data_IF_833805017257
#
_entry.id   IF_833805017257
#
_cell.length_a   1.000
_cell.length_b   1.000
_cell.length_c   1.000
_cell.angle_alpha   90.00
_cell.angle_beta   90.00
_cell.angle_gamma   90.00
#
_symmetry.space_group_name_H-M   'P 1'
#
loop_
_entity.id
_entity.type
_entity.pdbx_description
1 polymer ?
#
# COMPACT_ATOMS: atom_id res chain seq x y z
N UNK A 1 48.86 51.10 9.48
CA UNK A 1 49.06 51.62 8.36
C UNK A 1 48.76 51.10 7.14
N UNK A 2 47.34 51.88 7.15
CA UNK A 2 47.02 53.17 6.57
C UNK A 2 47.41 53.91 5.69
N UNK A 3 46.64 54.27 4.86
CA UNK A 3 45.86 55.25 3.88
C UNK A 3 44.34 55.02 3.52
N UNK A 4 43.89 56.06 3.60
CA UNK A 4 43.41 57.44 4.09
C UNK A 4 44.55 58.18 2.18
N UNK A 5 43.84 59.20 1.26
CA UNK A 5 42.06 59.24 1.61
C UNK A 5 41.52 59.30 0.07
N UNK A 6 40.69 60.19 -0.93
CA UNK A 6 40.09 61.16 -0.69
C UNK A 6 38.87 61.23 -0.89
N UNK A 7 37.61 62.01 -1.73
CA UNK A 7 36.47 62.51 -1.37
C UNK A 7 36.25 62.05 -3.38
N UNK A 8 34.89 61.47 -3.74
CA UNK A 8 34.09 62.95 -4.52
C UNK A 8 32.38 62.57 -4.36
N UNK A 9 31.94 63.56 -4.86
CA UNK A 9 30.10 63.57 -4.61
C UNK A 9 29.79 62.34 -5.25
N UNK A 10 28.55 62.21 -3.96
CA UNK A 10 27.42 62.63 -3.58
C UNK A 10 25.94 62.73 -5.15
N UNK A 11 25.14 61.87 -4.90
CA UNK A 11 23.62 61.56 -5.19
C UNK A 11 22.62 61.22 -5.41
N UNK A 12 21.78 62.12 -4.39
CA UNK A 12 21.07 61.17 -3.71
C UNK A 12 19.39 61.01 -4.05
N UNK A 13 19.20 60.43 -4.82
CA UNK A 13 17.85 60.72 -5.38
C UNK A 13 16.47 60.19 -4.43
N UNK A 14 16.04 61.31 -4.24
CA UNK A 14 14.59 61.02 -3.72
C UNK A 14 13.63 59.97 -3.09
N UNK A 15 12.90 60.63 -2.22
CA UNK A 15 11.34 59.40 -1.67
C UNK A 15 9.94 60.08 -1.89
N UNK A 16 9.55 59.49 -2.52
CA UNK A 16 7.60 59.75 -2.73
C UNK A 16 6.91 58.86 -2.36
N UNK A 17 6.04 59.26 -1.49
CA UNK A 17 5.11 58.59 -0.93
C UNK A 17 3.62 58.66 -1.79
N UNK A 18 2.87 57.71 -1.31
CA UNK A 18 1.29 57.60 -1.52
C UNK A 18 1.00 56.62 -2.81
N UNK A 19 -0.34 56.22 -2.87
CA UNK A 19 -1.45 56.30 -2.70
C UNK A 19 -1.75 54.71 -1.98
N UNK A 20 -2.84 54.77 -1.05
CA UNK A 20 -3.34 53.60 -0.81
C UNK A 20 -4.62 53.28 -1.58
N UNK A 21 -5.15 52.62 -2.90
CA UNK A 21 -6.32 52.66 -3.29
C UNK A 21 -7.20 51.30 -2.41
N UNK A 22 -7.99 51.39 -1.99
CA UNK A 22 -9.11 49.96 -1.27
C UNK A 22 -10.49 50.65 -2.44
N UNK A 23 -10.48 49.32 -2.96
CA UNK A 23 -11.75 49.01 -3.90
C UNK A 23 -12.50 47.51 -3.29
N UNK A 24 -13.05 47.67 -2.41
CA UNK A 24 -14.20 46.41 -2.18
C UNK A 24 -15.20 47.04 -2.79
N UNK A 25 -15.87 46.19 -4.11
CA UNK A 25 -17.48 46.08 -4.15
C UNK A 25 -17.59 44.62 -4.88
N UNK A 26 -18.66 44.13 -4.44
CA UNK A 26 -19.33 42.80 -4.48
C UNK A 26 -19.47 42.72 -5.87
N UNK A 27 -19.33 41.00 -6.42
CA UNK A 27 -19.71 40.23 -7.50
C UNK A 27 -19.86 38.68 -6.55
N UNK A 28 -20.99 38.70 -6.15
CA UNK A 28 -21.84 37.16 -6.12
C UNK A 28 -21.90 36.61 -6.94
N UNK A 29 -21.79 35.67 -7.72
CA UNK A 29 -22.40 34.45 -8.62
C UNK A 29 -21.86 33.23 -8.82
N UNK A 30 -22.97 32.01 -8.35
CA UNK A 30 -22.34 30.40 -9.38
C UNK A 30 -21.20 29.87 -8.90
N UNK A 31 -21.33 28.92 -7.37
CA UNK A 31 -20.41 27.66 -7.00
C UNK A 31 -20.58 26.42 -8.85
N UNK A 32 -19.05 26.24 -8.52
CA UNK A 32 -19.18 24.83 -8.75
C UNK A 32 -18.28 23.49 -7.72
N UNK A 33 -18.66 22.72 -7.66
CA UNK A 33 -17.92 21.73 -6.78
C UNK A 33 -16.23 20.70 -7.54
N UNK A 34 -15.23 20.18 -6.82
CA UNK A 34 -15.34 19.71 -5.45
C UNK A 34 -14.27 19.61 -5.36
N UNK A 35 -13.63 18.73 -4.22
CA UNK A 35 -12.59 17.61 -3.82
C UNK A 35 -11.29 18.57 -3.31
N UNK A 36 -10.79 18.88 -2.26
CA UNK A 36 -9.91 17.82 -2.02
C UNK A 36 -9.74 17.15 -0.57
N UNK A 37 -9.23 16.15 0.22
CA UNK A 37 -9.51 15.81 1.52
C UNK A 37 -7.55 15.85 1.77
N UNK A 38 -7.41 15.88 3.32
CA UNK A 38 -6.63 14.80 4.15
C UNK A 38 -5.52 15.94 4.47
N UNK A 39 -4.97 16.14 5.21
CA UNK A 39 -3.79 16.58 6.33
C UNK A 39 -2.07 16.65 5.94
N UNK A 40 -1.38 16.76 6.53
CA UNK A 40 -0.07 17.13 6.41
C UNK A 40 0.32 17.34 8.12
N UNK A 41 0.85 16.25 8.62
CA UNK A 41 1.63 16.53 9.42
C UNK A 41 3.41 16.88 9.56
N UNK A 42 4.12 17.48 10.85
CA UNK A 42 5.23 18.28 10.78
C UNK A 42 6.50 17.39 10.94
N UNK A 43 7.55 17.16 10.62
CA UNK A 43 8.57 16.74 10.87
C UNK A 43 9.22 16.73 12.13
N UNK A 44 9.91 15.67 12.89
CA UNK A 44 10.69 16.11 14.13
C UNK A 44 11.68 15.82 13.99
N UNK A 45 13.02 16.54 14.76
CA UNK A 45 14.17 16.19 14.38
C UNK A 45 14.81 15.41 15.80
N UNK A 46 15.65 14.00 14.77
CA UNK A 46 16.30 13.50 15.55
C UNK A 46 18.04 13.19 14.75
N UNK A 47 18.94 14.01 15.01
CA UNK A 47 19.63 13.93 16.52
C UNK A 47 21.35 12.43 15.94
N UNK A 48 22.05 12.93 15.12
CA UNK A 48 23.10 11.70 14.90
C UNK A 48 23.95 11.35 15.81
N UNK A 49 24.27 10.60 15.94
CA UNK A 49 25.63 9.81 16.66
C UNK A 49 25.48 8.43 16.14
N UNK A 50 26.81 7.76 15.62
CA UNK A 50 27.36 6.88 15.97
C UNK A 50 28.82 6.56 16.48
N UNK A 51 29.15 5.70 16.95
CA UNK A 51 30.89 5.12 17.36
C UNK A 51 30.97 4.10 16.79
N UNK A 52 32.80 4.59 15.93
CA UNK A 52 33.56 2.84 16.03
C UNK A 52 33.92 2.08 16.64
N UNK A 53 33.73 1.19 16.49
CA UNK A 53 35.23 0.21 16.49
C UNK A 53 34.34 -1.17 14.88
N UNK A 54 35.48 -2.66 14.33
CA UNK A 54 37.02 -1.77 14.32
C UNK A 54 37.50 -3.32 14.17
N UNK A 55 37.79 -3.78 13.09
CA UNK A 55 37.52 -4.57 11.89
C UNK A 55 39.24 -6.09 12.86
N UNK A 56 38.31 -7.26 12.60
CA UNK A 56 39.46 -8.75 12.06
C UNK A 56 39.04 -9.42 11.41
N UNK A 57 39.87 -10.53 10.17
CA UNK A 57 40.31 -11.43 9.09
C UNK A 57 40.14 -12.63 9.56
N UNK A 58 39.09 -13.34 9.32
CA UNK A 58 39.43 -14.63 8.23
C UNK A 58 40.40 -15.74 8.23
N UNK A 59 40.87 -17.06 7.74
CA UNK A 59 39.77 -18.02 6.48
C UNK A 59 39.49 -19.40 7.16
N UNK A 60 39.31 -20.14 6.69
CA UNK A 60 38.39 -21.17 6.12
C UNK A 60 38.08 -22.02 5.79
N UNK A 61 37.14 -23.06 5.56
CA UNK A 61 36.93 -24.11 4.18
C UNK A 61 35.99 -24.63 3.19
N UNK A 62 36.58 -25.10 2.38
CA UNK A 62 35.83 -26.27 1.41
C UNK A 62 34.87 -26.41 1.50
N UNK A 63 33.74 -26.71 0.42
CA UNK A 63 33.47 -26.97 -1.08
C UNK A 63 32.13 -27.65 -1.63
N UNK A 64 31.49 -26.83 -2.67
CA UNK A 64 31.10 -27.87 -3.88
C UNK A 64 29.69 -28.24 -3.50
N UNK A 65 28.15 -28.05 -4.55
CA UNK A 65 27.61 -28.92 -5.22
C UNK A 65 26.63 -27.60 -5.91
N UNK A 66 26.22 -28.85 -6.99
CA UNK A 66 25.29 -28.66 -7.74
C UNK A 66 23.74 -27.66 -7.53
N UNK A 67 23.12 -26.81 -8.96
CA UNK A 67 22.83 -27.20 -9.87
C UNK A 67 22.16 -26.71 -10.78
N UNK A 68 21.89 -26.32 -11.71
CA UNK A 68 21.15 -25.32 -13.06
C UNK A 68 19.75 -25.88 -13.10
N UNK A 69 18.45 -25.38 -13.47
CA UNK A 69 17.25 -25.41 -14.13
C UNK A 69 17.28 -25.41 -15.42
N UNK A 70 16.72 -25.89 -16.21
CA UNK A 70 16.03 -25.49 -17.53
C UNK A 70 14.56 -25.85 -17.83
N UNK A 71 13.94 -25.11 -18.42
CA UNK A 71 12.65 -24.76 -19.26
C UNK A 71 12.10 -24.94 -19.82
N UNK A 72 10.80 -26.02 -20.24
CA UNK A 72 10.03 -26.29 -21.13
C UNK A 72 8.62 -26.78 -21.15
N UNK A 73 7.43 -26.30 -21.34
CA UNK A 73 6.46 -25.74 -22.19
C UNK A 73 6.17 -26.55 -23.83
N UNK A 74 4.84 -27.01 -23.88
CA UNK A 74 3.76 -26.98 -24.90
C UNK A 74 2.86 -27.72 -24.11
N UNK A 75 1.61 -28.08 -24.77
CA UNK A 75 0.63 -27.36 -25.40
C UNK A 75 -0.48 -28.04 -25.37
N UNK A 76 -1.51 -27.96 -26.24
CA UNK A 76 -2.47 -28.61 -26.47
C UNK A 76 -3.23 -28.43 -28.12
N UNK A 77 -4.21 -29.12 -28.59
CA UNK A 77 -4.82 -29.29 -29.93
C UNK A 77 -6.46 -29.79 -29.54
N UNK A 78 -7.82 -29.32 -30.35
CA UNK A 78 -9.17 -29.18 -30.21
C UNK A 78 -9.23 -30.26 -31.16
N UNK A 79 -10.59 -31.00 -31.00
CA UNK A 79 -11.62 -31.57 -31.75
C UNK A 79 -12.61 -32.43 -31.32
N UNK A 80 -13.82 -32.72 -31.46
CA UNK A 80 -14.80 -32.40 -32.24
C UNK A 80 -16.50 -31.84 -32.00
N UNK A 81 -17.36 -32.04 -32.47
CA UNK A 81 -18.99 -31.21 -31.95
C UNK A 81 -20.35 -32.10 -32.65
N UNK A 82 -21.30 -32.52 -31.80
CA UNK A 82 -22.50 -33.12 -32.40
C UNK A 82 -23.40 -32.83 -31.23
N UNK A 83 -25.05 -32.32 -31.90
CA UNK A 83 -26.21 -31.97 -31.59
C UNK A 83 -27.06 -32.55 -30.40
N UNK A 84 -27.91 -32.82 -29.79
CA UNK A 84 -28.64 -31.31 -29.73
C UNK A 84 -28.71 -30.55 -28.61
N UNK A 85 -30.18 -30.17 -27.42
CA UNK A 85 -31.42 -30.74 -27.36
C UNK A 85 -31.68 -29.47 -26.08
N UNK A 86 -33.26 -29.32 -27.07
CA UNK A 86 -34.28 -28.66 -25.59
C UNK A 86 -35.34 -29.58 -24.73
N UNK A 87 -35.46 -29.24 -23.56
CA UNK A 87 -36.09 -30.14 -23.13
C UNK A 87 -36.62 -29.79 -21.11
N UNK A 88 -37.39 -28.59 -21.02
CA UNK A 88 -38.47 -28.80 -19.66
C UNK A 88 -38.12 -29.56 -18.84
N UNK A 89 -37.52 -28.17 -17.59
CA UNK A 89 -37.89 -28.39 -15.93
C UNK A 89 -39.44 -28.62 -15.71
N UNK A 90 -39.88 -29.10 -14.58
CA UNK A 90 -39.50 -29.31 -13.24
C UNK A 90 -39.71 -30.36 -12.68
N UNK A 91 -39.57 -30.66 -11.35
CA UNK A 91 -40.15 -30.81 -9.67
C UNK A 91 -39.21 -31.11 -8.80
N UNK A 92 -39.12 -30.62 -7.62
CA UNK A 92 -38.89 -31.54 -6.44
C UNK A 92 -38.52 -32.90 -6.34
N UNK A 93 -37.03 -32.41 -5.21
CA UNK A 93 -36.90 -33.26 -4.22
C UNK A 93 -35.78 -33.18 -3.22
N UNK A 94 -35.64 -33.10 -1.74
CA UNK A 94 -34.79 -32.27 -1.38
C UNK A 94 -33.46 -32.70 -1.07
N UNK A 95 -32.73 -31.77 -0.87
CA UNK A 95 -30.66 -31.74 -0.67
C UNK A 95 -30.38 -32.29 0.64
N UNK A 96 -30.85 -33.55 1.16
CA UNK A 96 -30.34 -33.95 2.31
C UNK A 96 -28.87 -34.34 1.91
N UNK A 97 -28.51 -33.87 3.05
CA UNK A 97 -26.63 -34.11 4.01
C UNK A 97 -26.11 -35.39 3.73
N UNK A 98 -24.84 -35.71 3.20
CA UNK A 98 -24.59 -37.03 3.43
C UNK A 98 -24.67 -37.32 4.86
N UNK A 99 -25.49 -38.59 4.78
CA UNK A 99 -25.01 -39.33 6.06
C UNK A 99 -24.00 -39.96 6.23
N UNK A 100 -23.12 -39.89 7.45
CA UNK A 100 -21.48 -40.46 7.93
C UNK A 100 -22.08 -41.88 7.46
N UNK A 101 -20.56 -42.58 7.47
CA UNK A 101 -20.85 -43.98 6.87
C UNK A 101 -20.53 -44.99 7.98
N UNK A 102 -21.85 -45.41 8.34
CA UNK A 102 -21.51 -46.28 9.92
C UNK A 102 -19.95 -47.62 9.82
N UNK A 103 -19.56 -47.26 11.00
CA UNK A 103 -18.28 -47.79 10.84
C UNK A 103 -18.96 -49.36 11.24
N UNK A 104 -18.41 -50.85 11.08
CA UNK A 104 -18.48 -52.08 11.20
C UNK A 104 -18.01 -51.88 12.86
N UNK A 105 -18.87 -53.31 13.53
CA UNK A 105 -19.25 -53.22 14.58
C UNK A 105 -17.96 -53.44 15.34
N UNK A 106 -16.89 -54.17 14.83
CA UNK A 106 -15.42 -54.57 15.59
C UNK A 106 -14.50 -52.91 15.47
N UNK A 107 -14.26 -52.78 14.17
CA UNK A 107 -13.85 -51.06 14.11
C UNK A 107 -14.11 -50.47 14.99
N UNK A 108 -15.49 -50.32 15.23
CA UNK A 108 -15.94 -48.95 15.86
C UNK A 108 -15.98 -49.09 17.38
N UNK A 109 -15.80 -50.53 17.57
CA UNK A 109 -15.23 -51.19 19.57
C UNK A 109 -13.97 -50.56 20.23
N UNK A 110 -13.21 -51.12 19.20
CA UNK A 110 -11.69 -50.72 18.76
C UNK A 110 -11.57 -48.89 18.91
N UNK A 111 -11.90 -48.76 17.96
CA UNK A 111 -12.02 -46.96 17.83
C UNK A 111 -12.64 -46.29 19.13
N UNK A 112 -13.64 -47.14 19.70
CA UNK A 112 -14.17 -46.07 21.34
C UNK A 112 -12.90 -46.17 22.67
N UNK A 113 -12.79 -47.60 21.85
CA UNK A 113 -11.92 -48.08 23.06
C UNK A 113 -10.03 -46.82 23.27
N UNK A 114 -9.56 -46.57 22.24
CA UNK A 114 -8.32 -46.20 21.31
C UNK A 114 -8.72 -44.70 22.08
N UNK A 115 -10.15 -44.18 21.74
CA UNK A 115 -10.38 -42.58 22.00
C UNK A 115 -10.55 -42.56 23.23
N UNK A 116 -11.17 -43.44 24.55
CA UNK A 116 -11.22 -43.50 25.35
C UNK A 116 -10.18 -43.37 26.37
N UNK A 117 -9.07 -44.39 25.92
CA UNK A 117 -7.57 -44.47 26.43
C UNK A 117 -6.75 -43.50 26.13
N UNK A 118 -6.69 -42.62 24.81
CA UNK A 118 -5.75 -41.68 24.39
C UNK A 118 -6.27 -40.32 25.29
N UNK A 119 -8.18 -40.40 26.00
CA UNK A 119 -8.26 -38.80 26.43
C UNK A 119 -8.30 -39.44 28.09
N UNK A 120 -8.50 -40.64 28.20
CA UNK A 120 -8.52 -40.84 29.96
C UNK A 120 -9.37 -40.41 30.83
N UNK A 121 -10.51 -40.20 30.01
CA UNK A 121 -11.42 -38.77 30.52
C UNK A 121 -12.89 -39.55 31.21
N UNK A 122 -14.07 -39.48 31.58
CA UNK A 122 -14.86 -39.37 32.26
C UNK A 122 -16.14 -38.95 31.47
N UNK A 123 -16.86 -40.35 30.39
CA UNK A 123 -17.76 -39.38 29.28
C UNK A 123 -19.04 -39.68 29.71
N UNK A 124 -20.48 -39.07 29.67
CA UNK A 124 -21.44 -39.87 29.06
C UNK A 124 -21.82 -40.78 27.55
N UNK A 125 -22.63 -41.58 27.31
CA UNK A 125 -23.35 -42.05 26.59
C UNK A 125 -23.11 -40.93 25.10
N UNK A 126 -23.73 -39.83 25.48
CA UNK A 126 -24.02 -38.72 24.01
C UNK A 126 -22.71 -37.90 23.96
N UNK A 127 -21.63 -37.88 25.44
CA UNK A 127 -20.45 -37.59 24.97
C UNK A 127 -19.66 -38.62 23.76
N UNK A 128 -19.45 -39.69 24.15
CA UNK A 128 -19.17 -40.43 23.45
C UNK A 128 -19.59 -40.33 21.94
N UNK A 129 -21.20 -40.17 21.91
CA UNK A 129 -21.27 -40.43 20.47
C UNK A 129 -21.27 -39.12 19.59
N UNK A 130 -20.85 -38.15 20.11
CA UNK A 130 -20.77 -36.60 19.51
C UNK A 130 -19.15 -36.26 19.39
N UNK A 131 -18.26 -36.84 20.43
CA UNK A 131 -17.01 -36.82 20.07
C UNK A 131 -16.48 -37.96 18.99
N UNK A 132 -17.33 -39.15 18.83
CA UNK A 132 -17.35 -40.14 17.91
C UNK A 132 -17.66 -39.61 16.38
N UNK A 133 -18.01 -38.15 16.21
CA UNK A 133 -18.35 -37.46 14.96
C UNK A 133 -19.69 -38.03 14.87
N UNK A 134 -20.65 -39.12 15.56
CA UNK A 134 -21.95 -39.81 15.39
C UNK A 134 -21.76 -40.80 13.90
N UNK A 135 -20.69 -41.51 13.77
CA UNK A 135 -20.19 -42.54 13.43
C UNK A 135 -20.36 -44.14 13.59
N UNK A 136 -21.18 -44.02 15.13
CA UNK A 136 -21.92 -44.82 15.59
C UNK A 136 -23.33 -44.55 16.00
N UNK A 137 -24.31 -45.91 15.97
CA UNK A 137 -25.62 -45.09 16.29
C UNK A 137 -25.80 -45.66 17.65
N UNK A 138 -26.42 -44.56 17.71
CA UNK A 138 -26.81 -44.77 19.62
C UNK A 138 -26.60 -45.56 20.43
N UNK A 139 -27.89 -46.71 19.91
CA UNK A 139 -28.11 -48.06 19.98
C UNK A 139 -27.20 -49.14 20.49
N UNK A 140 -26.17 -48.72 19.35
CA UNK A 140 -25.52 -50.00 19.02
C UNK A 140 -24.32 -49.03 19.90
N UNK A 141 -23.88 -47.74 20.05
CA UNK A 141 -22.87 -47.29 20.80
C UNK A 141 -23.18 -48.08 22.41
N UNK A 142 -24.60 -47.70 22.92
CA UNK A 142 -24.69 -48.17 24.25
C UNK A 142 -24.07 -49.51 24.48
N UNK A 143 -24.53 -50.82 23.21
CA UNK A 143 -24.10 -52.01 23.57
C UNK A 143 -22.45 -52.15 23.15
N UNK A 144 -21.34 -50.96 22.85
CA UNK A 144 -20.25 -51.16 22.84
C UNK A 144 -19.40 -51.15 24.03
N UNK A 145 -20.35 -49.75 24.13
CA UNK A 145 -20.00 -49.40 25.43
C UNK A 145 -20.06 -50.32 27.14
N UNK A 146 -21.26 -50.65 26.85
CA UNK A 146 -21.81 -51.73 28.06
C UNK A 146 -20.57 -53.21 27.67
N UNK A 147 -20.41 -53.55 26.20
CA UNK A 147 -19.46 -54.82 26.14
C UNK A 147 -18.09 -54.72 26.80
N UNK A 148 -17.62 -52.97 26.64
CA UNK A 148 -16.04 -52.50 27.00
C UNK A 148 -16.53 -53.01 28.66
N UNK A 149 -17.65 -52.45 29.12
CA UNK A 149 -17.64 -52.38 30.46
C UNK A 149 -17.10 -53.89 31.19
N UNK A 150 -18.16 -54.92 30.47
CA UNK A 150 -18.19 -56.33 30.65
C UNK A 150 -17.20 -56.86 30.69
N UNK A 151 -15.60 -56.80 29.44
CA UNK A 151 -14.32 -57.01 29.25
C UNK A 151 -13.49 -56.40 30.68
N UNK A 152 -14.16 -55.59 31.54
CA UNK A 152 -13.96 -54.81 32.88
C UNK A 152 -12.13 -53.83 31.59
N UNK A 153 -12.54 -52.93 30.60
CA UNK A 153 -11.77 -52.22 30.07
C UNK A 153 -11.63 -50.62 30.27
N UNK A 154 -13.59 -51.01 30.12
CA UNK A 154 -14.07 -49.13 31.21
C UNK A 154 -15.07 -49.68 32.00
N UNK A 155 -14.65 -48.98 33.17
CA UNK A 155 -15.87 -48.88 34.22
C UNK A 155 -16.97 -47.98 33.83
N UNK A 156 -18.11 -48.57 34.24
CA UNK A 156 -19.40 -47.25 34.49
C UNK A 156 -20.29 -47.23 35.65
N UNK A 157 -20.32 -46.09 36.01
CA UNK A 157 -21.13 -45.33 37.13
C UNK A 157 -22.46 -44.58 36.83
N UNK A 158 -23.54 -44.65 37.50
CA UNK A 158 -25.03 -44.68 36.80
C UNK A 158 -24.89 -43.48 38.34
N UNK A 159 -25.67 -42.44 37.60
CA UNK A 159 -26.12 -41.42 38.82
C UNK A 159 -27.81 -40.68 38.51
N UNK A 160 -28.51 -40.96 38.69
CA UNK A 160 -29.86 -41.19 38.76
C UNK A 160 -30.41 -41.72 36.81
N UNK A 161 -30.92 -40.84 36.21
CA UNK A 161 -30.69 -41.15 34.78
C UNK A 161 -29.43 -41.16 34.16
N UNK A 162 -28.46 -40.72 34.40
CA UNK A 162 -27.13 -40.85 33.71
C UNK A 162 -26.59 -41.76 33.93
N UNK A 163 -25.92 -42.71 32.72
CA UNK A 163 -24.49 -43.23 32.93
C UNK A 163 -23.07 -42.26 32.40
N UNK A 164 -22.19 -42.51 33.41
CA UNK A 164 -20.85 -42.14 32.93
C UNK A 164 -20.06 -43.59 32.62
N UNK A 165 -18.84 -42.97 31.46
CA UNK A 165 -17.61 -44.36 30.99
C UNK A 165 -16.98 -43.80 31.31
N UNK A 166 -15.51 -44.60 32.11
CA UNK A 166 -14.44 -44.49 32.36
C UNK A 166 -13.49 -45.36 31.80
N UNK A 167 -11.87 -45.00 31.35
CA UNK A 167 -11.17 -46.59 31.42
C UNK A 167 -10.64 -46.62 32.85
N UNK A 168 -10.70 -48.32 32.72
CA UNK A 168 -10.48 -48.93 34.19
C UNK A 168 -9.14 -48.25 34.81
N UNK A 169 -8.82 -47.46 35.47
CA UNK A 169 -7.28 -46.73 36.32
C UNK A 169 -6.55 -47.97 37.07
N UNK A 170 -7.95 -49.40 37.39
CA UNK A 170 -6.87 -50.58 38.29
C UNK A 170 -6.05 -51.39 37.19
N UNK A 171 -6.27 -51.20 36.00
CA UNK A 171 -5.91 -52.18 34.48
C UNK A 171 -3.92 -51.02 34.23
N UNK A 172 -3.65 -50.35 34.80
CA UNK A 172 -2.85 -49.31 35.19
C UNK A 172 -2.01 -49.71 35.58
N UNK A 173 -0.50 -49.38 35.67
CA UNK A 173 0.72 -49.62 36.60
C UNK A 173 0.54 -48.34 37.35
N UNK A 174 0.78 -48.57 38.85
CA UNK A 174 0.87 -47.43 39.81
C UNK A 174 2.54 -47.72 39.84
N UNK A 175 3.08 -46.00 39.25
CA UNK A 175 4.05 -45.91 39.16
C UNK A 175 4.88 -45.81 40.90
N UNK A 176 6.59 -45.79 40.96
CA UNK A 176 6.71 -45.84 42.59
C UNK A 176 6.98 -44.67 42.90
N UNK A 177 7.58 -44.12 43.74
CA UNK A 177 7.65 -42.71 44.05
C UNK A 177 9.13 -42.52 43.31
N UNK A 178 10.13 -43.24 43.44
CA UNK A 178 11.31 -43.37 42.96
C UNK A 178 11.34 -42.86 41.28
N UNK A 179 10.36 -43.75 40.78
CA UNK A 179 9.94 -43.57 39.12
C UNK A 179 9.59 -42.51 38.68
N UNK A 180 8.04 -41.79 39.65
CA UNK A 180 7.55 -40.24 39.89
C UNK A 180 8.50 -39.44 40.02
N UNK A 181 9.25 -39.24 40.64
CA UNK A 181 10.81 -38.15 40.75
C UNK A 181 11.63 -38.76 39.74
N UNK A 182 11.72 -39.34 39.05
CA UNK A 182 12.53 -39.56 37.88
C UNK A 182 11.84 -39.03 36.40
N UNK A 183 10.39 -39.24 36.11
CA UNK A 183 10.03 -38.48 35.29
C UNK A 183 9.40 -36.82 35.54
N UNK A 184 9.42 -36.66 37.02
CA UNK A 184 9.39 -35.12 37.02
C UNK A 184 10.59 -34.39 36.66
N UNK A 185 11.64 -35.12 36.81
CA UNK A 185 12.83 -34.39 36.46
C UNK A 185 13.46 -34.59 35.31
N UNK A 186 12.80 -35.73 34.32
CA UNK A 186 12.71 -35.36 33.05
C UNK A 186 11.95 -34.68 32.13
N UNK A 187 10.30 -34.22 33.00
CA UNK A 187 9.86 -33.60 32.26
C UNK A 187 10.25 -32.03 32.64
N UNK A 188 10.72 -31.53 33.81
CA UNK A 188 11.57 -30.59 34.03
C UNK A 188 12.37 -30.04 32.94
N UNK A 189 13.42 -31.22 32.66
CA UNK A 189 14.44 -31.04 31.86
C UNK A 189 13.72 -30.95 30.23
N UNK A 190 13.10 -31.81 29.77
CA UNK A 190 12.96 -31.91 28.49
C UNK A 190 11.98 -30.03 28.18
N UNK A 191 10.88 -29.95 29.53
CA UNK A 191 10.52 -28.40 29.21
C UNK A 191 11.64 -27.37 29.20
N UNK A 192 12.58 -27.68 30.13
CA UNK A 192 13.73 -26.20 29.98
C UNK A 192 14.26 -26.35 28.50
N UNK A 193 14.69 -27.61 27.76
CA UNK A 193 15.09 -27.52 26.64
C UNK A 193 14.15 -27.20 25.52
N UNK A 194 12.68 -27.65 25.51
CA UNK A 194 11.71 -26.54 24.49
C UNK A 194 11.48 -25.12 25.02
N UNK A 195 11.68 -24.83 26.32
CA UNK A 195 11.52 -23.15 26.10
C UNK A 195 12.77 -22.62 25.77
N UNK A 196 14.48 -23.39 25.64
CA UNK A 196 15.35 -22.55 25.18
C UNK A 196 15.17 -23.01 23.69
N UNK A 197 14.81 -24.29 23.33
CA UNK A 197 14.67 -23.99 21.57
C UNK A 197 13.57 -23.11 21.01
N UNK A 198 12.51 -22.90 21.39
CA UNK A 198 11.67 -21.91 21.28
C UNK A 198 12.36 -20.15 21.04
N UNK A 199 12.50 -20.51 22.27
CA UNK A 199 13.88 -18.70 22.04
C UNK A 199 14.81 -18.62 21.06
N UNK A 200 15.40 -19.66 20.61
CA UNK A 200 16.20 -19.69 19.76
C UNK A 200 15.66 -19.90 18.39
N UNK A 201 14.79 -20.58 17.79
CA UNK A 201 13.63 -20.39 17.27
C UNK A 201 13.40 -18.64 16.69
N UNK A 202 13.15 -18.31 17.92
CA UNK A 202 12.08 -16.92 17.89
C UNK A 202 13.32 -15.74 17.73
N UNK A 203 14.74 -15.89 18.01
CA UNK A 203 15.68 -15.32 17.62
C UNK A 203 15.90 -15.55 16.02
N UNK A 204 16.40 -16.83 15.90
CA UNK A 204 16.36 -17.05 14.19
C UNK A 204 15.08 -16.57 13.31
N UNK A 205 14.11 -16.53 13.71
CA UNK A 205 13.11 -15.78 13.27
C UNK A 205 13.16 -14.57 12.95
N UNK A 206 13.17 -13.65 14.12
CA UNK A 206 13.49 -12.24 13.93
C UNK A 206 14.96 -12.13 13.27
N UNK A 207 16.22 -12.75 13.00
CA UNK A 207 17.32 -11.96 11.88
C UNK A 207 16.88 -12.67 10.54
N UNK A 208 16.24 -13.74 10.53
CA UNK A 208 15.26 -14.08 9.02
C UNK A 208 14.71 -12.80 8.55
N UNK A 209 13.81 -12.70 9.35
CA UNK A 209 12.55 -11.70 9.12
C UNK A 209 13.27 -10.06 9.16
N UNK A 210 14.42 -9.98 9.77
CA UNK A 210 15.54 -8.86 9.50
C UNK A 210 16.58 -8.65 8.23
N UNK A 211 16.60 -9.54 7.62
CA UNK A 211 17.28 -9.61 6.32
C UNK A 211 16.52 -9.78 5.30
N UNK A 212 15.41 -10.99 5.10
CA UNK A 212 14.53 -10.67 3.94
C UNK A 212 13.54 -9.46 3.94
N UNK A 213 13.69 -8.89 4.66
CA UNK A 213 12.88 -7.10 4.89
C UNK A 213 13.82 -5.84 4.08
N UNK A 214 15.05 -6.25 3.90
CA UNK A 214 16.08 -5.55 3.47
C UNK A 214 16.50 -6.01 1.31
N UNK A 215 16.18 -5.12 1.09
CA UNK A 215 16.51 -4.97 -0.91
C UNK A 215 17.54 -5.90 -0.55
N UNK A 216 18.07 -6.71 -1.82
CA UNK A 216 19.09 -7.34 -2.16
C UNK A 216 20.08 -6.77 -2.67
N UNK A 217 20.96 -6.94 -3.21
CA UNK A 217 22.58 -6.43 -3.42
C UNK A 217 22.45 -6.68 -4.80
N UNK A 218 21.58 -7.03 -5.70
CA UNK A 218 21.63 -6.92 -6.81
C UNK A 218 20.27 -6.03 -6.86
N UNK A 219 18.90 -5.56 -6.37
CA UNK A 219 18.34 -4.61 -6.35
C UNK A 219 18.83 -3.15 -5.99
N UNK A 220 19.62 -3.35 -5.08
CA UNK A 220 20.77 -2.51 -4.60
C UNK A 220 21.31 -1.81 -5.97
N UNK A 221 21.87 -1.97 -6.20
CA UNK A 221 23.23 -1.98 -7.40
C UNK A 221 22.07 -1.93 -8.59
N UNK A 222 20.73 -1.86 -8.95
CA UNK A 222 20.56 -1.37 -9.87
C UNK A 222 20.00 0.01 -9.26
N UNK A 223 19.02 -0.25 -8.18
CA UNK A 223 18.66 1.55 -7.51
C UNK A 223 19.68 2.07 -7.88
N UNK A 224 21.10 2.06 -7.48
CA UNK A 224 22.45 2.78 -7.69
C UNK A 224 22.45 3.27 -9.10
N UNK A 225 21.94 2.73 -10.20
CA UNK A 225 23.23 3.26 -11.22
C UNK A 225 21.71 4.18 -11.88
N UNK A 226 20.32 3.36 -11.51
CA UNK A 226 19.16 4.80 -11.77
C UNK A 226 19.49 5.95 -11.28
N UNK A 227 19.93 6.14 -9.79
CA UNK A 227 19.76 6.90 -9.33
C UNK A 227 21.02 8.04 -9.49
N UNK A 228 21.66 7.22 -10.03
CA UNK A 228 23.51 7.51 -10.53
C UNK A 228 23.18 8.23 -11.82
N UNK A 229 22.44 7.98 -12.61
CA UNK A 229 21.78 8.27 -14.38
C UNK A 229 20.97 9.77 -14.13
N UNK A 230 19.96 9.32 -13.15
CA UNK A 230 18.82 10.04 -12.77
C UNK A 230 19.72 11.61 -12.31
N UNK A 231 20.55 11.38 -11.38
CA UNK A 231 21.75 12.50 -10.93
C UNK A 231 22.10 13.57 -12.20
N UNK A 232 22.98 12.66 -12.95
CA UNK A 232 23.73 12.96 -14.50
C UNK A 232 22.84 13.78 -14.99
N UNK A 233 21.34 13.26 -15.06
CA UNK A 233 20.33 13.80 -16.01
C UNK A 233 20.09 15.46 -15.72
N UNK A 234 20.19 15.29 -14.23
CA UNK A 234 19.63 16.51 -13.14
C UNK A 234 20.53 17.19 -13.31
N UNK A 235 21.84 17.08 -13.00
CA UNK A 235 23.32 18.22 -13.15
C UNK A 235 23.19 18.66 -14.85
N UNK A 236 23.19 17.90 -15.52
CA UNK A 236 23.05 18.39 -17.40
C UNK A 236 22.22 19.35 -17.60
N UNK A 237 20.92 19.13 -16.79
CA UNK A 237 19.52 20.19 -16.69
C UNK A 237 20.09 21.73 -16.21
N UNK A 238 20.60 21.44 -14.80
CA UNK A 238 21.42 22.50 -14.27
C UNK A 238 22.14 23.08 -15.03
N UNK A 239 22.80 22.64 -15.60
CA UNK A 239 24.15 23.36 -16.39
C UNK A 239 23.66 23.99 -17.71
N UNK A 240 22.69 23.22 -18.12
CA UNK A 240 21.85 24.06 -19.82
C UNK A 240 20.85 25.13 -18.68
N UNK A 241 20.68 25.02 -17.53
CA UNK A 241 19.29 26.33 -16.80
C UNK A 241 20.31 27.50 -16.40
N UNK A 242 21.44 27.24 -15.69
CA UNK A 242 22.13 28.20 -15.59
C UNK A 242 23.35 29.14 -16.58
N UNK A 243 23.19 28.68 -17.92
CA UNK A 243 24.42 29.24 -18.81
C UNK A 243 24.30 30.67 -18.67
N UNK A 244 24.96 31.83 -18.68
CA UNK A 244 25.72 32.68 -18.38
C UNK A 244 24.58 33.72 -19.32
N UNK A 245 23.17 34.32 -19.56
CA UNK A 245 22.43 35.06 -20.40
C UNK A 245 21.14 34.23 -20.02
N UNK A 246 20.95 33.08 -19.49
CA UNK A 246 19.36 32.85 -18.94
C UNK A 246 19.44 33.49 -17.39
N UNK A 247 18.49 34.54 -17.12
CA UNK A 247 18.22 35.18 -15.88
C UNK A 247 16.75 34.43 -15.78
N UNK A 248 16.37 33.84 -14.63
CA UNK A 248 15.62 33.09 -14.24
C UNK A 248 14.57 33.96 -13.46
N UNK A 249 13.44 34.07 -14.87
CA UNK A 249 12.11 34.84 -14.95
C UNK A 249 11.34 33.83 -13.75
N UNK A 250 10.96 34.20 -12.19
CA UNK A 250 9.75 33.83 -11.56
C UNK A 250 8.51 33.25 -12.25
N UNK A 251 7.71 32.39 -11.80
CA UNK A 251 6.86 32.00 -12.55
C UNK A 251 5.52 33.15 -12.14
N UNK A 252 5.63 34.03 -11.20
CA UNK A 252 4.76 34.93 -10.63
C UNK A 252 4.87 35.93 -11.62
N UNK A 253 6.42 36.45 -11.79
CA UNK A 253 7.11 37.46 -12.53
C UNK A 253 6.41 37.11 -13.88
N UNK A 254 6.81 36.32 -14.47
CA UNK A 254 5.97 35.75 -15.85
C UNK A 254 4.41 35.88 -16.55
N UNK A 255 3.77 35.38 -15.32
CA UNK A 255 2.41 35.49 -14.99
C UNK A 255 1.61 37.24 -15.06
N UNK A 256 2.37 37.96 -13.89
CA UNK A 256 2.27 39.17 -14.28
C UNK A 256 2.84 40.26 -15.31
N UNK A 257 3.89 39.57 -16.28
CA UNK A 257 4.06 40.67 -17.51
C UNK A 257 2.98 39.69 -18.60
N UNK A 258 2.63 38.71 -18.39
CA UNK A 258 1.47 38.05 -19.43
C UNK A 258 0.47 38.94 -19.29
N UNK A 259 0.06 39.36 -17.66
CA UNK A 259 -1.24 39.89 -17.61
C UNK A 259 -1.21 41.48 -18.17
N UNK A 260 -0.21 41.97 -17.74
CA UNK A 260 0.14 43.71 -18.20
C UNK A 260 0.05 43.17 -19.33
N UNK A 261 0.70 42.78 -20.30
CA UNK A 261 0.74 42.76 -21.74
C UNK A 261 -0.59 42.34 -21.91
N UNK A 262 -1.45 41.40 -21.86
CA UNK A 262 -3.07 41.07 -22.15
C UNK A 262 -3.98 42.63 -21.83
N UNK A 263 -3.92 42.99 -20.76
CA UNK A 263 -4.07 44.34 -20.19
C UNK A 263 -3.92 45.82 -21.49
N UNK A 264 -2.79 45.68 -21.75
CA UNK A 264 -2.74 47.01 -22.32
C UNK A 264 -3.21 46.60 -23.84
N UNK A 265 -2.41 45.61 -24.74
CA UNK A 265 -3.20 45.06 -25.62
C UNK A 265 -4.52 45.00 -25.95
N UNK A 266 -5.08 44.34 -25.12
CA UNK A 266 -6.72 44.36 -25.45
C UNK A 266 -7.58 46.02 -24.94
N UNK A 267 -6.73 47.02 -24.37
CA UNK A 267 -6.58 48.08 -24.17
C UNK A 267 -6.86 48.95 -25.71
N UNK A 268 -5.50 49.21 -25.71
CA UNK A 268 -5.46 49.87 -27.13
C UNK A 268 -5.97 49.19 -28.08
N UNK A 269 -6.17 47.51 -28.51
CA UNK A 269 -7.03 47.27 -29.87
C UNK A 269 -8.25 47.70 -29.65
N UNK A 270 -9.23 48.08 -28.70
CA UNK A 270 -10.75 48.49 -28.33
C UNK A 270 -10.42 50.39 -28.31
N UNK A 271 -9.30 50.42 -27.95
CA UNK A 271 -9.22 52.41 -28.09
C UNK A 271 -9.26 52.41 -29.80
N UNK A 272 -8.03 51.96 -30.53
CA UNK A 272 -8.05 51.80 -31.95
C UNK A 272 -9.23 51.45 -32.95
N UNK A 273 -10.40 50.49 -32.40
CA UNK A 273 -11.47 50.45 -32.69
C UNK A 273 -12.62 51.86 -32.62
N UNK A 274 -12.62 51.83 -31.26
CA UNK A 274 -13.34 53.02 -31.15
C UNK A 274 -12.90 54.61 -31.72
N UNK A 275 -11.74 54.71 -31.55
CA UNK A 275 -11.19 56.06 -32.28
C UNK A 275 -11.33 55.51 -33.71
N UNK A 276 -10.92 54.72 -34.90
CA UNK A 276 -11.31 54.54 -35.97
C UNK A 276 -13.10 54.41 -36.36
N UNK A 277 -13.86 53.86 -35.71
CA UNK A 277 -15.54 54.21 -35.39
C UNK A 277 -15.82 55.81 -35.34
N UNK A 278 -15.34 56.18 -34.49
CA UNK A 278 -15.50 57.69 -34.28
C UNK A 278 -15.04 58.52 -35.92
N UNK A 279 -14.03 58.12 -36.36
CA UNK A 279 -13.13 58.87 -37.45
C UNK A 279 -13.82 58.29 -38.81
N UNK A 280 -14.33 57.30 -38.48
CA UNK A 280 -15.47 56.87 -39.60
C UNK A 280 -17.34 57.28 -39.43
N UNK A 281 -17.77 57.41 -38.80
CA UNK A 281 -18.66 58.66 -38.26
C UNK A 281 -18.63 59.72 -39.01
N UNK A 282 -17.30 60.67 -38.63
CA UNK A 282 -17.07 62.20 -39.06
C UNK A 282 -16.81 61.66 -40.64
N UNK A 283 -16.24 60.95 -41.28
CA UNK A 283 -15.93 60.73 -42.39
C UNK A 283 -16.85 60.98 -43.69
N UNK A 284 -18.01 60.09 -43.04
CA UNK A 284 -19.65 59.47 -43.63
C UNK A 284 -20.63 61.23 -43.56
N UNK A 285 -20.61 61.98 -42.30
CA UNK A 285 -21.39 62.92 -41.93
C UNK A 285 -20.21 63.98 -42.42
N UNK A 286 -19.40 64.43 -43.12
CA UNK A 286 -18.27 65.12 -43.85
C UNK A 286 -18.57 64.96 -45.38
N UNK A 287 -18.76 63.65 -46.15
CA UNK A 287 -19.36 63.32 -47.40
C UNK A 287 -17.16 63.28 -47.68
N UNK A 288 -16.53 62.43 -46.99
CA UNK A 288 -15.33 62.48 -47.25
C UNK A 288 -14.33 60.91 -46.96
N UNK A 289 -13.06 61.16 -47.52
CA UNK A 289 -12.60 59.81 -47.23
C UNK A 289 -11.94 59.56 -45.49
N UNK A 290 -11.97 58.48 -45.10
CA UNK A 290 -11.37 58.43 -43.56
C UNK A 290 -10.13 59.02 -43.62
N UNK A 291 -9.19 58.69 -44.72
CA UNK A 291 -7.72 58.99 -44.56
C UNK A 291 -7.71 60.97 -44.27
N UNK A 292 -8.29 61.69 -45.22
CA UNK A 292 -8.56 63.41 -45.28
C UNK A 292 -9.49 63.81 -44.01
N UNK A 293 -10.09 62.77 -42.87
CA UNK A 293 -10.46 63.11 -41.87
C UNK A 293 -9.40 62.96 -40.90
N UNK A 294 -8.44 61.57 -40.68
CA UNK A 294 -7.47 61.78 -39.71
C UNK A 294 -6.36 63.11 -40.06
N UNK A 295 -5.71 63.02 -41.71
CA UNK A 295 -4.74 64.08 -41.65
C UNK A 295 -5.69 65.57 -41.70
N UNK A 296 -6.53 66.44 -41.11
CA UNK A 296 -7.36 66.68 -40.83
C UNK A 296 -7.64 66.87 -39.18
N UNK A 297 -7.90 65.79 -38.55
CA UNK A 297 -7.96 65.69 -37.10
C UNK A 297 -6.59 65.75 -36.59
N UNK A 298 -5.48 65.27 -37.21
CA UNK A 298 -4.19 65.08 -37.06
C UNK A 298 -3.83 64.26 -36.24
N UNK A 299 -4.59 63.16 -36.29
CA UNK A 299 -4.53 61.91 -36.08
C UNK A 299 -3.61 60.57 -37.16
N UNK A 300 -2.37 60.50 -36.11
CA UNK A 300 -1.64 59.54 -36.85
C UNK A 300 -1.96 58.20 -36.53
N UNK A 301 -1.59 56.96 -37.42
CA UNK A 301 -1.74 55.66 -37.32
C UNK A 301 -0.61 54.68 -36.62
N UNK A 302 -0.95 53.43 -36.23
CA UNK A 302 -0.41 52.56 -36.00
C UNK A 302 0.50 52.15 -37.14
N UNK A 303 0.20 52.57 -38.38
CA UNK A 303 1.20 51.84 -39.26
C UNK A 303 2.64 53.16 -39.26
N UNK A 304 2.08 54.27 -39.32
CA UNK A 304 2.68 55.88 -39.78
C UNK A 304 3.87 55.71 -38.26
N UNK A 305 2.82 55.36 -37.12
CA UNK A 305 4.22 55.23 -36.19
C UNK A 305 4.63 53.78 -36.00
N UNK A 306 4.98 52.57 -37.21
CA UNK A 306 5.67 51.77 -37.59
C UNK A 306 5.01 50.35 -37.37
N UNK A 307 4.38 50.27 -36.79
CA UNK A 307 3.54 49.21 -35.64
C UNK A 307 2.37 48.76 -36.99
N UNK A 308 3.09 47.61 -37.94
CA UNK A 308 2.27 47.20 -39.13
C UNK A 308 1.16 45.91 -38.29
N UNK A 309 1.43 45.75 -37.27
CA UNK A 309 0.55 44.46 -36.68
C UNK A 309 0.83 44.61 -35.18
N UNK A 310 -0.35 44.05 -34.76
CA UNK A 310 -0.14 43.78 -33.10
C UNK A 310 0.35 42.97 -32.72
N UNK A 311 1.27 43.38 -31.70
CA UNK A 311 2.52 42.27 -31.24
C UNK A 311 1.33 40.74 -30.31
N UNK A 312 1.62 39.69 -30.61
CA UNK A 312 0.80 38.32 -29.94
C UNK A 312 2.22 38.13 -29.19
N UNK A 313 1.86 37.16 -28.11
CA UNK A 313 2.46 36.00 -26.98
C UNK A 313 1.83 34.95 -27.45
#
# INVERSE_FOLDING_TARGET
MQNHREDSEDEAFDAGEAEEENDEEDFAGASDESDLEELAPKPKKARVSPKKPAAKKTPPPKTTSSSSSVVRKTAAPKTAAANTTKGKSPATSAKKSPKPKLMKAEDAEAAVLDYMRKTNRPYSLLNVFENMHRAIAKPSLTKLLDNLVAKEELVSKTYGKAKIYYMNQNNLPVPSEEERLAIEEQIKTVTSECTASEQELKSAEATLSGITSQISDADLDAALKQLEEEAATLETKVETLDQPGRVPVSPGRKDALKRKFTKYRTAWVARKRIAMDGVNQIADGMEKKTKAVLDLVGMETDEEAGIKQVPTI
#
